data_IF_079612827304
#
_entry.id   IF_079612827304
#
_cell.length_a   1.000
_cell.length_b   1.000
_cell.length_c   1.000
_cell.angle_alpha   90.00
_cell.angle_beta   90.00
_cell.angle_gamma   90.00
#
_symmetry.space_group_name_H-M   'P 1'
#
loop_
_entity.id
_entity.type
_entity.pdbx_description
1 polymer ?
#
# COMPACT_ATOMS: atom_id res chain seq x y z
N UNK A 1 19.09 13.48 -12.28
CA UNK A 1 18.97 12.41 -13.00
C UNK A 1 20.09 12.01 -14.10
N UNK A 2 20.98 11.56 -13.46
CA UNK A 2 22.30 10.65 -14.41
C UNK A 2 22.31 9.36 -14.33
N UNK A 3 20.96 8.06 -13.92
CA UNK A 3 21.22 7.15 -13.68
C UNK A 3 22.12 6.63 -12.39
N UNK A 4 22.73 7.47 -11.26
CA UNK A 4 23.12 6.99 -10.45
C UNK A 4 22.01 6.12 -9.64
N UNK A 5 22.86 4.69 -8.95
CA UNK A 5 21.79 4.29 -7.23
C UNK A 5 22.04 4.61 -6.27
N UNK A 6 21.76 4.73 -5.41
CA UNK A 6 22.16 5.36 -3.86
C UNK A 6 21.25 3.91 -3.09
N UNK A 7 22.10 3.24 -2.05
CA UNK A 7 21.06 2.74 -1.14
C UNK A 7 20.74 3.47 -0.01
N UNK A 8 18.86 3.44 0.13
CA UNK A 8 18.52 4.34 1.05
C UNK A 8 18.67 3.43 2.55
N UNK A 9 18.23 2.14 2.43
CA UNK A 9 18.46 2.04 3.99
C UNK A 9 18.64 -0.03 3.47
N UNK A 10 19.17 -0.32 4.49
CA UNK A 10 19.58 -1.79 4.47
C UNK A 10 19.27 -2.80 5.92
N UNK A 11 19.50 -3.93 5.57
CA UNK A 11 18.94 -4.69 6.67
C UNK A 11 17.57 -4.71 7.15
N UNK A 12 16.78 -4.56 6.29
CA UNK A 12 15.44 -4.84 6.44
C UNK A 12 15.40 -6.53 5.94
N UNK A 13 13.50 -6.49 6.91
CA UNK A 13 13.57 -8.28 6.18
C UNK A 13 13.14 -8.31 4.78
N UNK A 14 11.55 -9.28 4.59
CA UNK A 14 11.04 -9.18 3.47
C UNK A 14 10.58 -7.78 2.76
N UNK A 15 11.37 -6.71 2.20
CA UNK A 15 10.76 -5.69 1.68
C UNK A 15 9.79 -6.40 0.65
N UNK A 16 8.86 -5.53 0.38
CA UNK A 16 8.21 -5.77 -0.70
C UNK A 16 7.01 -4.74 -1.24
N UNK A 17 5.99 -4.10 -1.02
CA UNK A 17 5.10 -2.71 -1.13
C UNK A 17 5.91 -1.74 -1.00
N UNK A 18 6.13 -0.83 -1.76
CA UNK A 18 5.90 0.93 -2.08
C UNK A 18 5.57 1.67 -3.08
N UNK A 19 5.36 2.49 -2.01
CA UNK A 19 4.45 3.54 -2.65
C UNK A 19 4.88 4.93 -2.20
N UNK A 20 4.43 6.27 -2.72
CA UNK A 20 4.75 7.60 -2.48
C UNK A 20 3.68 8.37 -2.22
N UNK A 21 3.17 9.25 -1.15
CA UNK A 21 2.21 9.57 -1.00
C UNK A 21 1.59 10.81 -2.06
N UNK A 22 0.43 11.15 -2.43
CA UNK A 22 0.46 12.17 -3.68
C UNK A 22 1.22 13.53 -3.34
N UNK A 23 1.36 13.71 -2.30
CA UNK A 23 2.46 15.14 -2.36
C UNK A 23 4.01 15.00 -2.11
N UNK A 24 4.25 13.77 -2.58
CA UNK A 24 5.82 13.29 -2.60
C UNK A 24 6.48 13.77 -1.56
N UNK A 25 5.63 13.71 -0.47
CA UNK A 25 6.40 13.83 0.58
C UNK A 25 6.61 12.46 1.61
N UNK A 26 5.57 11.60 1.65
CA UNK A 26 6.02 10.92 2.52
C UNK A 26 6.34 9.17 1.65
N UNK A 27 7.03 7.80 1.97
CA UNK A 27 7.31 6.92 1.44
C UNK A 27 7.16 5.98 2.36
N UNK A 28 6.27 5.22 1.93
CA UNK A 28 5.82 3.57 2.58
C UNK A 28 6.21 2.48 1.91
N UNK A 29 7.08 1.45 2.61
CA UNK A 29 7.68 0.28 2.41
C UNK A 29 7.39 -0.96 3.34
N UNK A 30 6.67 -2.00 2.63
CA UNK A 30 6.08 -2.86 3.76
C UNK A 30 7.38 -3.77 4.19
N UNK A 31 7.45 -5.07 4.89
CA UNK A 31 7.94 -5.97 4.89
C UNK A 31 6.87 -7.08 5.37
N UNK A 32 6.72 -7.87 4.20
CA UNK A 32 5.70 -8.74 4.04
C UNK A 32 6.00 -9.92 4.90
N UNK A 33 7.06 -10.43 5.18
CA UNK A 33 7.27 -11.76 6.61
C UNK A 33 7.24 -11.05 7.82
N UNK A 34 7.36 -9.62 7.98
CA UNK A 34 7.69 -9.35 9.29
C UNK A 34 6.21 -8.59 9.70
N UNK A 35 5.11 -8.33 8.46
CA UNK A 35 3.73 -8.01 8.56
C UNK A 35 4.15 -6.40 8.97
N UNK A 36 4.98 -5.65 8.40
CA UNK A 36 5.13 -4.11 9.25
C UNK A 36 5.30 -3.14 7.69
N UNK A 37 4.29 -2.10 7.71
CA UNK A 37 4.15 -1.32 6.76
C UNK A 37 5.01 0.19 7.69
N UNK A 38 6.10 0.60 6.86
CA UNK A 38 6.82 1.94 7.54
C UNK A 38 6.93 2.70 6.54
N UNK A 39 6.67 3.97 7.12
CA UNK A 39 6.07 5.34 6.63
C UNK A 39 7.76 6.24 6.88
N UNK A 40 8.29 7.06 5.78
CA UNK A 40 9.46 7.81 5.93
C UNK A 40 8.50 9.03 5.35
N UNK A 41 9.90 10.34 5.88
CA UNK A 41 9.29 11.64 5.51
C UNK A 41 10.15 12.00 4.13
N UNK A 42 9.81 12.26 3.27
CA UNK A 42 11.08 12.50 1.89
C UNK A 42 11.34 14.14 2.31
N UNK A 43 12.80 14.14 2.11
CA UNK A 43 13.34 15.40 2.07
C UNK A 43 13.99 16.14 0.68
N UNK A 44 13.92 17.70 0.76
CA UNK A 44 13.91 18.11 -0.26
C UNK A 44 15.18 17.77 -1.17
N UNK A 45 16.09 16.94 -0.71
CA UNK A 45 17.19 16.73 -1.28
C UNK A 45 16.91 15.39 -1.45
N UNK A 46 15.94 14.49 -1.46
CA UNK A 46 15.53 12.91 -2.17
C UNK A 46 16.12 12.17 -0.69
N UNK A 47 16.45 12.53 0.44
CA UNK A 47 16.85 11.63 1.49
C UNK A 47 15.70 11.20 2.29
N UNK A 48 15.89 10.70 3.05
CA UNK A 48 14.56 10.18 3.98
C UNK A 48 14.52 9.91 5.44
N UNK A 49 13.80 10.51 6.23
CA UNK A 49 13.83 10.67 7.67
C UNK A 49 12.57 10.64 8.68
N UNK A 50 12.76 10.53 9.81
CA UNK A 50 11.51 9.68 10.78
C UNK A 50 10.82 8.54 10.51
N UNK A 51 11.69 7.67 10.13
CA UNK A 51 11.34 6.50 9.80
C UNK A 51 10.02 5.70 11.08
N UNK A 52 9.02 5.44 10.79
CA UNK A 52 8.74 5.25 12.12
C UNK A 52 7.17 4.11 11.08
N UNK A 53 6.79 3.22 12.80
CA UNK A 53 6.07 2.41 12.08
C UNK A 53 4.74 2.73 11.71
N UNK A 54 3.76 2.47 10.59
CA UNK A 54 2.52 2.97 10.09
C UNK A 54 1.87 2.26 10.60
N UNK A 55 1.99 1.02 10.01
CA UNK A 55 0.95 -0.12 11.02
C UNK A 55 1.74 -1.82 11.12
N UNK A 56 1.56 -1.99 11.66
CA UNK A 56 1.93 -3.66 12.20
C UNK A 56 0.27 -4.82 12.07
N UNK A 57 0.27 -5.65 11.50
CA UNK A 57 -0.57 -6.73 11.28
C UNK A 57 -0.41 -8.02 11.77
N UNK A 58 -1.21 -8.97 12.66
CA UNK A 58 -1.00 -9.86 13.77
C UNK A 58 -1.11 -11.30 12.79
N UNK A 59 -1.30 -11.12 11.61
CA UNK A 59 -1.71 -12.05 10.64
C UNK A 59 -0.92 -11.56 9.33
N UNK A 60 -0.52 -12.88 8.73
CA UNK A 60 -0.76 -12.82 6.97
C UNK A 60 0.74 -11.86 6.32
N UNK A 61 0.86 -11.90 4.97
CA UNK A 61 1.43 -10.58 4.52
C UNK A 61 1.35 -9.66 3.54
N UNK A 62 1.90 -8.98 3.29
CA UNK A 62 1.67 -7.70 2.35
C UNK A 62 1.87 -7.84 0.61
N UNK A 63 1.80 -7.36 0.11
CA UNK A 63 2.21 -7.33 -1.19
C UNK A 63 2.32 -5.57 -1.79
N UNK A 64 2.01 -5.69 -2.99
CA UNK A 64 1.48 -4.16 -3.60
C UNK A 64 0.66 -3.21 -2.54
N UNK A 65 1.24 -1.80 -2.56
CA UNK A 65 0.46 -0.86 -2.66
C UNK A 65 0.29 0.50 -3.53
N UNK A 66 -0.30 1.10 -3.05
CA UNK A 66 -1.15 2.13 -4.16
C UNK A 66 -1.84 3.26 -2.88
N UNK A 67 -1.34 4.72 -3.14
CA UNK A 67 -1.81 5.77 -2.50
C UNK A 67 -3.03 5.83 -3.67
N UNK A 68 -4.56 6.70 -2.95
CA UNK A 68 -5.25 7.41 -3.75
C UNK A 68 -4.63 9.15 -3.47
N UNK A 69 -5.74 9.92 -4.25
CA UNK A 69 -5.34 11.18 -4.38
C UNK A 69 -5.85 11.82 -2.98
N UNK A 70 -6.32 11.30 -2.08
CA UNK A 70 -6.68 11.90 -0.65
C UNK A 70 -5.62 11.52 0.02
N UNK A 71 -4.44 10.63 -0.51
CA UNK A 71 -3.45 10.13 0.47
C UNK A 71 -4.01 8.73 1.46
N UNK A 72 -4.86 8.48 1.00
CA UNK A 72 -4.81 7.04 1.85
C UNK A 72 -4.18 5.77 0.77
N UNK A 73 -3.45 4.72 1.70
CA UNK A 73 -2.85 4.08 1.73
C UNK A 73 -3.59 2.73 1.44
N UNK A 74 -3.67 1.93 -0.04
CA UNK A 74 -4.49 0.97 -0.56
C UNK A 74 -3.39 -0.02 -0.54
N UNK A 75 -3.76 -1.34 0.18
CA UNK A 75 -2.40 -2.21 -0.30
C UNK A 75 -3.05 -3.95 -0.08
N UNK A 76 -2.72 -4.75 -0.60
CA UNK A 76 -3.20 -6.21 -1.22
C UNK A 76 -2.44 -6.92 0.57
N UNK A 77 -3.10 -7.82 1.06
CA UNK A 77 -2.85 -8.93 2.29
C UNK A 77 -2.45 -9.92 1.44
N UNK A 78 -1.51 -10.33 0.67
CA UNK A 78 -1.11 -11.48 0.06
C UNK A 78 -1.52 -12.66 1.19
N UNK A 79 -2.03 -13.58 0.60
CA UNK A 79 -2.30 -14.82 1.70
C UNK A 79 -3.67 -14.77 2.49
N UNK A 80 -4.25 -13.41 2.89
CA UNK A 80 -5.19 -13.09 3.05
C UNK A 80 -6.23 -13.19 2.56
N UNK A 81 -5.99 -12.59 1.79
CA UNK A 81 -7.12 -12.54 0.33
C UNK A 81 -7.41 -11.26 -0.14
N UNK A 82 -7.44 -10.19 0.90
CA UNK A 82 -8.31 -8.75 1.03
C UNK A 82 -7.36 -7.77 0.75
N UNK A 83 -8.11 -7.01 0.25
CA UNK A 83 -7.69 -5.34 -0.31
C UNK A 83 -7.75 -4.42 1.60
N UNK A 84 -6.99 -4.03 2.44
CA UNK A 84 -7.47 -2.71 3.29
C UNK A 84 -7.13 -1.34 2.89
N UNK A 85 -7.45 -0.80 3.13
CA UNK A 85 -7.36 0.82 3.29
C UNK A 85 -7.13 1.70 4.48
N UNK A 86 -6.14 2.61 4.58
CA UNK A 86 -5.94 3.22 5.60
C UNK A 86 -6.09 4.35 5.28
N UNK A 87 -6.43 5.58 6.46
CA UNK A 87 -6.24 6.97 6.14
C UNK A 87 -4.77 7.51 6.37
N UNK A 88 -4.40 8.43 6.24
CA UNK A 88 -2.72 8.81 6.18
C UNK A 88 -2.28 8.79 7.44
N UNK A 89 -3.25 8.69 9.01
CA UNK A 89 -2.88 8.61 9.76
C UNK A 89 -2.65 7.05 10.67
N UNK A 90 -2.53 6.40 9.44
CA UNK A 90 -2.81 4.59 9.75
C UNK A 90 -4.08 4.05 10.48
N UNK A 91 -4.84 4.88 10.68
CA UNK A 91 -6.42 4.16 10.77
C UNK A 91 -6.98 3.38 9.68
N UNK A 92 -6.93 2.10 9.89
CA UNK A 92 -8.11 1.14 8.64
C UNK A 92 -9.42 1.74 8.54
N UNK A 93 -9.72 2.08 7.53
CA UNK A 93 -11.24 2.55 7.22
C UNK A 93 -11.80 1.36 6.62
N UNK A 94 -11.31 0.61 5.75
CA UNK A 94 -12.05 -0.80 5.03
C UNK A 94 -11.29 -1.62 4.64
N UNK A 95 -12.03 -3.06 5.10
CA UNK A 95 -11.32 -3.97 4.29
C UNK A 95 -12.05 -4.85 3.40
N UNK A 96 -11.49 -5.62 2.22
CA UNK A 96 -12.77 -5.87 0.84
C UNK A 96 -11.85 -7.36 0.70
N UNK A 97 -13.05 -8.23 0.88
CA UNK A 97 -12.51 -9.78 0.65
C UNK A 97 -12.77 -9.89 -1.08
N UNK A 98 -11.70 -10.55 -1.02
CA UNK A 98 -11.49 -10.53 -2.70
C UNK A 98 -11.61 -12.32 -2.87
N UNK A 99 -11.44 -13.03 -4.44
CA UNK A 99 -12.12 -14.57 -4.49
C UNK A 99 -11.19 -15.41 -4.48
N UNK A 100 -10.08 -14.95 -4.23
CA UNK A 100 -8.44 -15.72 -4.37
C UNK A 100 -7.67 -15.00 -2.78
N UNK A 101 -6.50 -15.63 -2.40
CA UNK A 101 -5.61 -15.37 -1.72
C UNK A 101 -4.62 -14.64 -1.84
N UNK A 102 -4.10 -15.25 -2.93
CA UNK A 102 -2.39 -14.41 -3.36
C UNK A 102 -2.57 -13.18 -5.05
N UNK A 103 -3.90 -11.99 -3.94
CA UNK A 103 -3.23 -11.05 -4.45
C UNK A 103 -1.93 -9.85 -4.30
N UNK A 104 -1.27 -9.68 -5.60
CA UNK A 104 0.09 -9.18 -5.58
C UNK A 104 0.47 -8.07 -6.08
N UNK A 105 -0.68 -7.39 -6.46
CA UNK A 105 -0.81 -5.74 -6.75
C UNK A 105 -2.11 -5.38 -6.86
N UNK A 106 -2.27 -3.83 -7.24
CA UNK A 106 -3.39 -2.86 -7.51
C UNK A 106 -3.09 -1.93 -7.68
N UNK A 107 -4.18 -1.32 -8.69
CA UNK A 107 -3.80 0.26 -9.27
C UNK A 107 -5.31 0.68 -9.38
N UNK A 108 -5.45 1.65 -9.63
CA UNK A 108 -6.62 2.51 -8.52
C UNK A 108 -7.42 3.28 -10.30
N UNK A 109 -8.16 3.52 -10.49
CA UNK A 109 -9.37 4.58 -11.15
C UNK A 109 -9.88 5.22 -9.99
N UNK A 110 -10.30 6.21 -9.85
CA UNK A 110 -10.64 7.26 -9.26
C UNK A 110 -12.31 7.66 -9.77
N UNK A 111 -13.15 7.63 -9.43
CA UNK A 111 -14.60 7.76 -9.81
C UNK A 111 -15.14 9.50 -9.00
N UNK A 112 -16.24 9.88 -9.39
CA UNK A 112 -17.28 10.75 -8.92
C UNK A 112 -17.04 10.51 -7.19
N UNK A 113 -18.02 8.90 -7.15
CA UNK A 113 -18.74 8.49 -5.96
C UNK A 113 -17.52 7.46 -5.54
N UNK A 114 -16.97 6.53 -6.12
CA UNK A 114 -16.29 5.39 -6.17
C UNK A 114 -14.89 5.74 -6.42
N UNK A 115 -14.34 4.71 -6.10
CA UNK A 115 -13.07 4.52 -6.04
C UNK A 115 -12.63 2.53 -7.09
N UNK A 116 -12.07 2.66 -7.73
CA UNK A 116 -12.13 1.42 -8.86
C UNK A 116 -11.12 0.95 -8.40
N UNK A 117 -10.91 -0.62 -7.94
CA UNK A 117 -9.14 -0.93 -7.46
C UNK A 117 -9.49 -2.00 -8.39
N UNK A 118 -8.14 -2.44 -9.10
CA UNK A 118 -7.79 -3.40 -10.14
C UNK A 118 -6.84 -4.40 -9.29
N UNK A 119 -7.13 -6.01 -9.45
CA UNK A 119 -6.38 -6.65 -8.11
C UNK A 119 -5.86 -7.33 -9.18
N UNK A 120 -4.24 -7.96 -9.25
CA UNK A 120 -3.58 -9.15 -9.76
C UNK A 120 -3.91 -10.31 -8.72
N UNK A 121 -4.61 -11.18 -8.89
CA UNK A 121 -4.55 -12.65 -8.40
C UNK A 121 -4.12 -13.80 -8.69
N UNK A 122 -3.07 -13.74 -8.25
CA UNK A 122 -1.35 -14.56 -8.51
C UNK A 122 -2.09 -16.63 -8.31
N UNK A 123 -2.97 -16.64 -7.18
CA UNK A 123 -3.08 -18.02 -7.41
C UNK A 123 -4.50 -17.94 -8.25
N UNK A 124 -4.71 -16.88 -8.75
CA UNK A 124 -5.88 -17.87 -9.72
C UNK A 124 -5.92 -17.12 -11.51
N UNK A 125 -4.48 -16.75 -11.65
CA UNK A 125 -4.24 -16.64 -12.95
C UNK A 125 -5.12 -15.54 -13.52
N UNK A 126 -5.74 -14.43 -12.65
CA UNK A 126 -6.70 -13.29 -13.44
C UNK A 126 -6.55 -12.21 -12.32
N UNK A 127 -7.83 -11.25 -12.98
CA UNK A 127 -7.54 -10.23 -11.72
C UNK A 127 -8.79 -9.89 -11.91
N UNK A 128 -8.76 -8.81 -10.59
CA UNK A 128 -10.46 -8.60 -9.92
C UNK A 128 -10.76 -7.11 -10.28
N UNK A 129 -11.64 -6.52 -9.79
CA UNK A 129 -12.13 -5.51 -9.58
C UNK A 129 -13.09 -5.10 -8.27
N UNK A 130 -12.44 -4.35 -7.94
CA UNK A 130 -13.52 -3.96 -6.29
C UNK A 130 -13.57 -2.35 -6.89
N UNK A 131 -15.27 -2.26 -6.00
CA UNK A 131 -15.51 -0.93 -6.10
C UNK A 131 -15.82 -0.30 -4.85
N UNK A 132 -15.28 0.97 -4.42
CA UNK A 132 -15.46 1.21 -2.85
C UNK A 132 -15.94 2.37 -2.58
N UNK A 133 -16.72 2.99 -2.45
CA UNK A 133 -17.82 3.99 -2.00
C UNK A 133 -17.14 5.44 -1.05
N UNK A 134 -16.68 6.39 -1.74
CA UNK A 134 -15.94 7.56 -1.05
C UNK A 134 -16.49 7.75 -0.10
N UNK A 135 -17.70 7.50 0.70
CA UNK A 135 -18.31 7.83 2.03
C UNK A 135 -17.69 6.84 3.41
N UNK A 136 -17.64 5.69 2.63
CA UNK A 136 -16.54 4.28 3.32
C UNK A 136 -15.48 4.89 3.52
N UNK A 137 -14.66 5.57 3.17
CA UNK A 137 -13.01 6.04 3.02
C UNK A 137 -12.86 7.30 3.79
N UNK A 138 -14.53 7.78 4.38
CA UNK A 138 -13.65 9.12 5.26
C UNK A 138 -12.90 9.30 6.52
N UNK A 139 -12.22 10.08 7.15
CA UNK A 139 -11.40 10.46 7.77
C UNK A 139 -11.32 11.60 8.59
#
# INVERSE_FOLDING_TARGET
>A
PDGSVSLLEGEMGTTNGIEVSPDGRRLYVNESAQRNVWAYDIKADGTLENKRLFHHFDDFGMDGMRCDSNGRLWLTRHEKGTVVVFSPQGRQLVEVPLTGKKCSNLTLIEREKDIEAYITMADRGCFEVIYVNKHELSF
#
